data_IF_924459518733
#
_entry.id   IF_924459518733
#
_cell.length_a   1.000
_cell.length_b   1.000
_cell.length_c   1.000
_cell.angle_alpha   90.00
_cell.angle_beta   90.00
_cell.angle_gamma   90.00
#
_symmetry.space_group_name_H-M   'P 1'
#
loop_
_entity.id
_entity.type
_entity.pdbx_description
1 polymer ?
#
# COMPACT_ATOMS: atom_id res chain seq x y z
N UNK A 1 -64.94 -16.16 -14.26
CA UNK A 1 -63.90 -15.89 -12.97
C UNK A 1 -62.53 -16.33 -13.53
N UNK A 2 -61.69 -15.20 -13.05
CA UNK A 2 -59.77 -15.11 -12.90
C UNK A 2 -59.09 -15.52 -14.12
N UNK A 3 -58.94 -14.53 -14.71
CA UNK A 3 -57.71 -14.37 -15.49
C UNK A 3 -56.26 -13.97 -14.62
N UNK A 4 -55.71 -14.79 -14.89
CA UNK A 4 -53.95 -15.04 -13.93
C UNK A 4 -53.43 -13.84 -14.33
N UNK A 5 -52.92 -12.96 -13.11
CA UNK A 5 -51.97 -12.00 -13.08
C UNK A 5 -50.78 -12.97 -12.88
N UNK A 6 -49.94 -12.72 -13.98
CA UNK A 6 -48.16 -13.21 -14.24
C UNK A 6 -47.99 -12.56 -13.49
N UNK A 7 -46.97 -12.56 -11.84
CA UNK A 7 -46.46 -11.59 -11.35
C UNK A 7 -44.40 -11.86 -11.92
N UNK A 8 -44.36 -10.84 -12.63
CA UNK A 8 -42.90 -10.34 -12.97
C UNK A 8 -42.29 -10.39 -11.47
N UNK A 9 -41.25 -11.32 -11.18
CA UNK A 9 -40.16 -11.27 -10.06
C UNK A 9 -39.25 -10.81 -10.92
N UNK A 10 -39.21 -9.32 -10.54
CA UNK A 10 -37.71 -8.38 -10.93
C UNK A 10 -36.61 -9.09 -9.93
N UNK A 11 -35.88 -9.56 -9.99
CA UNK A 11 -35.35 -10.31 -9.31
C UNK A 11 -33.74 -8.64 -8.95
N UNK A 12 -33.88 -8.14 -8.07
CA UNK A 12 -32.88 -6.84 -7.98
C UNK A 12 -31.91 -7.34 -7.48
N UNK A 13 -30.93 -7.47 -8.71
CA UNK A 13 -29.71 -7.49 -8.65
C UNK A 13 -29.42 -6.03 -8.03
N UNK A 14 -29.51 -5.85 -6.74
CA UNK A 14 -28.61 -5.09 -5.32
C UNK A 14 -27.27 -5.61 -5.64
N UNK A 15 -26.29 -5.45 -6.97
CA UNK A 15 -24.82 -4.98 -6.67
C UNK A 15 -24.45 -3.86 -5.63
N UNK A 16 -24.78 -4.29 -4.63
CA UNK A 16 -24.10 -2.81 -3.37
C UNK A 16 -22.91 -2.35 -4.14
N UNK A 17 -22.62 -1.46 -4.90
CA UNK A 17 -21.74 -1.01 -5.17
C UNK A 17 -20.94 -0.38 -3.94
N UNK A 18 -19.90 -1.39 -3.42
CA UNK A 18 -19.17 -1.07 -2.20
C UNK A 18 -18.19 0.49 -3.25
N UNK A 19 -17.84 1.61 -2.74
CA UNK A 19 -17.63 2.42 -3.26
C UNK A 19 -15.32 2.17 -3.35
N UNK A 20 -15.63 1.82 -4.68
CA UNK A 20 -14.26 1.12 -5.29
C UNK A 20 -13.19 2.50 -4.73
N UNK A 21 -13.02 2.62 -3.96
CA UNK A 21 -11.85 4.75 -3.34
C UNK A 21 -10.76 3.82 -3.89
N UNK A 22 -10.46 2.96 -4.60
CA UNK A 22 -9.34 2.44 -5.73
C UNK A 22 -8.97 2.73 -6.72
N UNK A 23 -8.58 3.79 -7.16
CA UNK A 23 -8.60 4.17 -8.90
C UNK A 23 -7.95 3.04 -9.47
N UNK A 24 -8.26 2.20 -10.95
CA UNK A 24 -7.81 1.27 -11.76
C UNK A 24 -6.33 1.66 -12.01
N UNK A 25 -5.53 1.18 -12.71
CA UNK A 25 -4.00 1.25 -13.08
C UNK A 25 -4.47 1.89 -14.82
N UNK A 26 -3.38 2.64 -15.27
CA UNK A 26 -3.96 3.35 -16.77
C UNK A 26 -2.55 2.47 -17.52
N UNK A 27 -3.29 3.32 -19.22
CA UNK A 27 -2.25 1.98 -19.53
C UNK A 27 -0.82 1.83 -19.61
N UNK A 28 0.11 2.45 -19.01
CA UNK A 28 1.50 2.04 -18.56
C UNK A 28 1.85 2.61 -17.19
N UNK A 29 0.79 2.21 -16.57
CA UNK A 29 0.84 1.85 -15.00
C UNK A 29 0.39 0.64 -14.64
N UNK A 30 1.41 -0.11 -13.33
CA UNK A 30 0.67 -1.51 -12.64
C UNK A 30 0.56 -1.20 -11.22
N UNK A 31 0.18 -2.09 -10.83
CA UNK A 31 -0.49 -2.07 -9.52
C UNK A 31 0.85 -3.08 -8.34
N UNK A 32 1.97 -2.36 -7.64
CA UNK A 32 2.54 -3.22 -7.02
C UNK A 32 1.96 -3.36 -5.62
N UNK A 33 1.90 -4.48 -5.24
CA UNK A 33 1.20 -5.31 -4.21
C UNK A 33 2.00 -6.12 -3.09
N UNK A 34 1.79 -5.99 -1.66
CA UNK A 34 2.86 -6.47 -0.36
C UNK A 34 2.24 -6.15 0.45
N UNK A 35 2.69 -6.38 1.63
CA UNK A 35 2.65 -6.24 2.99
C UNK A 35 3.95 -6.30 4.26
N UNK A 36 4.06 -5.35 4.74
CA UNK A 36 5.20 -4.88 5.74
C UNK A 36 4.60 -5.25 7.00
N UNK A 37 5.54 -5.85 7.54
CA UNK A 37 5.68 -5.74 9.28
C UNK A 37 6.47 -5.86 9.84
N UNK A 38 6.86 -4.68 10.88
CA UNK A 38 7.70 -4.54 11.73
C UNK A 38 7.77 -5.00 13.14
N UNK A 39 8.70 -6.14 13.77
CA UNK A 39 8.51 -6.18 14.85
C UNK A 39 9.65 -6.36 15.54
N UNK A 40 9.82 -5.71 16.60
CA UNK A 40 8.82 -5.60 16.92
C UNK A 40 8.09 -4.16 16.89
N UNK A 41 6.68 -4.01 17.39
CA UNK A 41 5.94 -3.00 16.81
C UNK A 41 6.38 -1.60 17.12
N UNK A 42 6.24 -0.30 16.24
CA UNK A 42 6.81 0.96 17.19
C UNK A 42 5.72 1.18 17.90
N UNK A 43 6.24 1.94 19.12
CA UNK A 43 5.41 2.70 19.79
C UNK A 43 5.19 4.06 19.43
N UNK A 44 4.01 3.86 18.55
CA UNK A 44 3.55 5.03 18.48
C UNK A 44 3.11 6.55 19.27
N UNK A 45 2.72 5.82 20.21
CA UNK A 45 1.70 6.99 21.23
C UNK A 45 3.18 7.53 21.71
N UNK A 46 4.50 6.70 21.93
CA UNK A 46 5.57 7.72 22.83
C UNK A 46 6.05 8.65 21.60
N UNK A 47 6.55 8.08 20.51
CA UNK A 47 6.05 9.18 19.04
C UNK A 47 5.94 10.61 19.11
N UNK A 48 4.20 10.00 19.33
CA UNK A 48 3.68 11.59 19.10
C UNK A 48 3.54 12.16 20.15
N UNK A 49 3.84 11.78 21.31
CA UNK A 49 4.42 12.97 22.78
C UNK A 49 5.40 13.29 22.38
N UNK A 50 6.51 12.01 22.46
CA UNK A 50 7.67 12.80 22.59
C UNK A 50 8.31 13.76 21.43
N UNK A 51 7.47 13.72 19.98
CA UNK A 51 8.44 14.44 18.90
C UNK A 51 7.42 15.69 18.48
N UNK A 52 6.35 15.67 19.64
CA UNK A 52 5.30 16.73 19.77
C UNK A 52 4.42 16.79 18.51
N UNK A 53 4.39 16.15 17.30
CA UNK A 53 4.19 15.91 16.40
C UNK A 53 2.89 16.71 16.07
N UNK A 54 2.94 18.04 15.33
CA UNK A 54 1.88 19.04 15.41
C UNK A 54 1.03 18.24 14.60
N UNK A 55 0.04 18.21 15.53
CA UNK A 55 -1.64 18.29 14.40
C UNK A 55 -1.57 19.10 12.93
N UNK A 56 -1.40 18.37 12.23
CA UNK A 56 -1.27 18.63 10.91
C UNK A 56 -1.97 19.67 10.12
N UNK A 57 -1.77 20.65 8.78
CA UNK A 57 -2.46 21.77 8.77
C UNK A 57 -3.98 22.29 9.30
N UNK A 58 -4.12 22.98 9.40
CA UNK A 58 -5.53 23.54 9.54
C UNK A 58 -6.84 23.02 8.85
N UNK A 59 -6.90 22.28 7.61
CA UNK A 59 -7.78 21.63 7.24
C UNK A 59 -7.76 20.40 7.26
N UNK A 60 -7.07 19.70 7.90
CA UNK A 60 -7.48 18.45 8.61
C UNK A 60 -8.16 17.58 9.96
N UNK A 61 -8.40 19.06 10.51
CA UNK A 61 -8.94 19.28 11.93
C UNK A 61 -10.64 17.97 11.50
N UNK A 62 -10.93 17.57 12.65
CA UNK A 62 -11.79 17.00 12.56
C UNK A 62 -12.49 17.65 14.38
N UNK A 63 -13.99 17.58 14.38
CA UNK A 63 -14.47 18.47 15.60
C UNK A 63 -14.53 16.87 15.99
N UNK A 64 -14.01 16.80 17.42
CA UNK A 64 -14.21 15.43 18.68
C UNK A 64 -15.54 15.85 18.71
N UNK A 65 -15.91 14.59 19.69
CA UNK A 65 -17.31 14.17 20.47
C UNK A 65 -17.47 15.75 21.30
N UNK A 66 -16.80 16.33 21.56
CA UNK A 66 -17.03 17.41 22.63
C UNK A 66 -17.14 18.97 21.86
N UNK A 67 -16.68 19.00 20.46
CA UNK A 67 -17.10 20.13 19.59
C UNK A 67 -15.75 21.03 19.48
N UNK A 68 -14.54 20.15 20.14
CA UNK A 68 -13.31 20.88 19.58
C UNK A 68 -12.91 20.56 18.40
N UNK A 69 -11.86 20.77 17.80
CA UNK A 69 -10.99 21.02 16.26
C UNK A 69 -10.21 20.14 16.85
N UNK A 70 -9.48 18.70 17.04
CA UNK A 70 -8.51 18.19 17.59
C UNK A 70 -7.96 17.67 15.68
N UNK A 71 -6.83 17.60 16.12
CA UNK A 71 -5.64 16.79 14.56
C UNK A 71 -6.07 14.97 14.55
N UNK A 72 -6.39 14.77 13.48
CA UNK A 72 -6.03 13.42 13.08
C UNK A 72 -4.78 12.82 12.77
N UNK A 73 -4.80 11.75 13.37
CA UNK A 73 -3.48 11.09 13.32
C UNK A 73 -3.45 11.19 11.62
N UNK A 74 -2.25 11.89 11.36
CA UNK A 74 -1.76 11.61 9.50
C UNK A 74 -1.65 10.00 9.05
N UNK A 75 -1.79 9.14 9.73
CA UNK A 75 -1.02 7.53 9.37
C UNK A 75 0.06 7.81 8.91
N UNK A 76 0.53 6.25 8.62
CA UNK A 76 1.91 6.19 8.20
C UNK A 76 1.77 5.83 6.71
N UNK A 77 2.66 5.82 5.92
CA UNK A 77 2.93 6.25 4.28
C UNK A 77 3.81 5.11 3.85
N UNK A 78 3.75 4.66 2.89
CA UNK A 78 4.93 4.20 2.46
C UNK A 78 5.08 4.95 0.60
N UNK A 79 6.62 4.55 0.61
CA UNK A 79 6.74 5.39 -0.65
C UNK A 79 7.85 4.81 -1.37
N UNK A 80 8.29 4.60 -2.50
CA UNK A 80 8.62 3.79 -3.55
C UNK A 80 9.48 4.23 -4.01
N UNK A 81 10.68 4.64 -4.22
CA UNK A 81 11.64 4.63 -5.13
C UNK A 81 12.64 3.47 -6.52
N UNK A 82 12.32 4.39 -7.22
CA UNK A 82 12.39 3.22 -8.40
C UNK A 82 13.58 3.85 -8.86
N UNK A 83 14.43 3.23 -10.05
CA UNK A 83 15.54 3.44 -10.92
C UNK A 83 15.35 5.20 -11.30
N UNK A 84 15.90 5.94 -11.41
CA UNK A 84 15.73 7.61 -11.82
C UNK A 84 15.75 8.18 -10.89
N UNK A 85 15.25 7.69 -9.78
CA UNK A 85 15.32 8.30 -8.30
C UNK A 85 16.28 8.85 -7.73
N UNK A 86 17.15 9.55 -8.48
CA UNK A 86 18.40 10.06 -7.58
C UNK A 86 18.29 10.75 -6.39
N UNK A 87 16.96 11.18 -5.76
CA UNK A 87 17.03 11.76 -4.84
C UNK A 87 15.93 11.13 -3.89
N UNK A 88 16.13 11.11 -2.57
CA UNK A 88 15.19 10.73 -1.31
C UNK A 88 13.77 11.69 -1.30
N UNK A 89 13.85 13.00 -1.62
CA UNK A 89 13.08 13.62 -1.85
C UNK A 89 11.63 13.92 -2.71
N UNK A 90 12.18 12.65 -3.69
CA UNK A 90 10.83 12.52 -4.74
C UNK A 90 10.60 10.92 -5.46
N UNK A 91 9.96 10.82 -4.05
CA UNK A 91 9.47 9.21 -4.51
C UNK A 91 8.23 8.86 -6.22
N UNK A 92 8.95 7.83 -6.68
CA UNK A 92 8.01 7.87 -7.92
C UNK A 92 6.61 7.18 -7.15
N UNK A 93 6.19 6.54 -6.48
CA UNK A 93 5.10 6.56 -5.58
C UNK A 93 4.41 6.58 -4.11
N UNK A 94 3.65 6.95 -3.69
CA UNK A 94 3.26 7.06 -2.05
C UNK A 94 2.07 6.56 -2.18
N UNK A 95 1.92 5.82 -0.53
CA UNK A 95 0.16 5.23 -0.66
C UNK A 95 0.38 4.87 0.79
N UNK A 96 -1.01 5.90 1.64
CA UNK A 96 -0.84 5.40 2.83
C UNK A 96 -0.73 4.12 3.29
N UNK A 97 -0.41 3.83 4.30
CA UNK A 97 -0.35 2.24 4.76
C UNK A 97 -1.51 1.50 5.63
N UNK A 98 -1.66 0.33 4.89
CA UNK A 98 -2.55 -0.45 5.14
C UNK A 98 -2.47 -1.84 5.53
N UNK A 99 -3.35 -3.01 5.72
CA UNK A 99 -2.52 -4.42 5.84
C UNK A 99 -2.25 -5.03 4.77
N UNK A 100 -2.80 -4.68 3.57
CA UNK A 100 -2.63 -4.84 2.15
C UNK A 100 -2.48 -3.52 1.64
N UNK A 101 -0.91 -3.09 1.29
CA UNK A 101 -0.54 -2.18 0.48
C UNK A 101 -0.94 -2.32 -0.87
N UNK A 102 -1.26 -1.62 -1.58
CA UNK A 102 -1.48 -1.04 -3.18
C UNK A 102 -0.93 0.28 -3.47
N UNK A 103 -0.16 0.03 -5.11
CA UNK A 103 0.91 1.52 -5.03
C UNK A 103 0.60 1.12 -6.86
N UNK A 104 0.09 2.16 -7.17
CA UNK A 104 0.15 2.51 -8.45
C UNK A 104 1.86 2.90 -9.15
N UNK A 105 2.51 2.29 -10.09
CA UNK A 105 3.66 2.75 -10.43
C UNK A 105 3.94 3.18 -12.20
N UNK A 106 4.18 3.51 -12.71
CA UNK A 106 4.26 4.04 -13.91
C UNK A 106 6.04 2.58 -14.50
N UNK A 107 5.35 1.80 -15.31
CA UNK A 107 6.13 1.08 -16.48
C UNK A 107 7.21 1.96 -17.76
N UNK A 108 8.39 1.73 -16.81
CA UNK A 108 9.31 2.26 -18.40
C UNK A 108 9.56 1.48 -19.29
N UNK A 109 9.38 2.15 -20.65
CA UNK A 109 10.11 1.57 -21.65
C UNK A 109 10.47 0.69 -22.01
N UNK A 110 11.57 0.03 -20.97
CA UNK A 110 11.88 -1.62 -20.78
C UNK A 110 10.89 -2.41 -20.67
N UNK A 111 9.90 -2.06 -20.33
CA UNK A 111 8.94 -2.93 -19.20
C UNK A 111 9.51 -3.67 -18.11
N UNK A 112 10.86 -3.18 -18.02
CA UNK A 112 10.98 -3.59 -16.23
C UNK A 112 11.38 -2.62 -15.18
N UNK A 113 10.46 -2.53 -14.31
CA UNK A 113 10.62 -1.82 -13.00
C UNK A 113 11.73 -2.25 -12.07
N UNK A 114 12.96 -1.46 -12.12
CA UNK A 114 14.16 -1.30 -11.29
C UNK A 114 13.30 -0.41 -9.74
N UNK A 115 13.29 -1.63 -8.67
CA UNK A 115 12.51 -0.96 -6.97
C UNK A 115 13.77 -1.00 -6.19
N UNK A 116 14.63 -0.18 -6.24
CA UNK A 116 15.80 0.15 -5.37
C UNK A 116 15.25 0.00 -3.89
N UNK A 117 14.69 0.79 -3.15
CA UNK A 117 14.16 0.40 -1.52
C UNK A 117 12.68 1.26 -1.72
N UNK A 118 12.61 0.73 -0.32
CA UNK A 118 10.89 1.55 -0.14
C UNK A 118 11.23 2.11 1.27
N UNK A 119 10.70 3.30 1.56
CA UNK A 119 10.26 3.81 2.79
C UNK A 119 9.09 3.43 3.39
N UNK A 120 9.28 3.06 4.71
CA UNK A 120 7.90 3.22 5.71
C UNK A 120 8.07 4.28 6.53
N UNK A 121 7.61 5.21 6.53
CA UNK A 121 7.65 6.68 6.78
C UNK A 121 6.46 7.24 8.49
N UNK A 122 6.98 7.15 9.29
CA UNK A 122 5.66 7.05 10.13
C UNK A 122 4.99 8.42 10.47
N UNK A 123 3.89 8.86 10.73
CA UNK A 123 3.29 9.79 10.40
C UNK A 123 3.30 10.58 9.37
N UNK A 124 3.54 10.06 7.96
CA UNK A 124 3.38 10.37 6.86
C UNK A 124 5.27 10.99 6.83
N UNK A 125 5.86 10.60 7.34
CA UNK A 125 7.45 10.96 7.29
C UNK A 125 7.55 12.41 8.21
N UNK A 126 6.84 12.46 9.32
CA UNK A 126 7.14 13.79 9.84
C UNK A 126 7.73 13.26 10.90
N UNK A 127 7.77 11.85 11.61
CA UNK A 127 8.65 11.61 12.89
C UNK A 127 10.09 10.90 12.19
N UNK A 128 9.79 9.99 11.92
CA UNK A 128 11.13 8.90 11.23
C UNK A 128 10.75 8.03 10.34
N UNK A 129 11.67 7.36 9.32
CA UNK A 129 11.15 6.65 8.58
C UNK A 129 12.12 5.18 8.58
N UNK A 130 11.74 3.82 8.27
CA UNK A 130 12.40 3.09 7.93
C UNK A 130 12.93 2.67 6.57
N UNK A 131 14.11 2.54 6.37
CA UNK A 131 14.54 2.27 4.90
C UNK A 131 14.21 0.48 4.79
N UNK A 132 13.90 0.15 3.52
CA UNK A 132 13.02 -1.15 2.94
C UNK A 132 13.85 -1.25 2.42
N UNK A 133 14.93 -2.71 2.35
CA UNK A 133 15.92 -2.64 1.40
C UNK A 133 14.76 -3.37 0.36
N UNK A 134 14.15 -3.25 -1.13
CA UNK A 134 14.14 -4.18 -2.27
C UNK A 134 14.78 -4.56 -2.83
N UNK A 135 16.14 -3.42 -3.76
CA UNK A 135 17.10 -3.82 -4.09
C UNK A 135 16.48 -5.00 -5.44
N UNK A 136 15.34 -4.70 -5.84
CA UNK A 136 14.88 -5.94 -7.14
C UNK A 136 14.67 -5.35 -8.39
N UNK A 137 15.01 -5.95 -9.75
CA UNK A 137 14.08 -5.79 -11.08
C UNK A 137 13.01 -6.47 -11.03
N UNK A 138 11.72 -5.95 -11.12
CA UNK A 138 10.51 -6.77 -11.51
C UNK A 138 10.36 -6.59 -12.91
N UNK A 139 10.02 -7.62 -13.67
CA UNK A 139 9.99 -7.78 -14.69
C UNK A 139 8.13 -7.68 -15.15
N UNK A 140 7.46 -6.75 -16.37
CA UNK A 140 5.78 -6.01 -16.53
C UNK A 140 5.81 -7.16 -17.41
N UNK A 141 4.97 -8.03 -17.15
CA UNK A 141 4.03 -9.18 -18.66
C UNK A 141 2.97 -8.11 -19.64
N UNK A 142 2.74 -7.92 -20.18
CA UNK A 142 2.03 -7.00 -21.19
C UNK A 142 0.51 -7.27 -20.55
N UNK A 143 -0.01 -8.23 -20.18
CA UNK A 143 -1.69 -8.79 -19.95
C UNK A 143 -1.51 -8.90 -18.23
N UNK A 144 -0.57 -8.35 -17.72
CA UNK A 144 -0.86 -7.94 -16.48
C UNK A 144 -0.99 -6.87 -15.76
N UNK A 145 -1.96 -6.73 -14.81
CA UNK A 145 -1.44 -4.92 -14.13
C UNK A 145 -1.46 -5.19 -12.84
N UNK A 146 -1.31 -6.18 -11.61
CA UNK A 146 -1.44 -6.38 -10.52
C UNK A 146 -0.05 -7.32 -10.43
N UNK A 147 0.67 -6.58 -9.34
CA UNK A 147 2.09 -7.54 -9.15
C UNK A 147 2.00 -7.81 -7.57
N UNK A 148 2.43 -9.21 -7.15
CA UNK A 148 2.43 -9.47 -5.60
C UNK A 148 3.76 -9.12 -5.70
N UNK A 149 4.47 -8.39 -4.35
CA UNK A 149 6.20 -8.63 -4.24
C UNK A 149 6.06 -9.72 -3.33
N UNK A 150 5.13 -10.01 -2.53
CA UNK A 150 5.27 -10.93 -1.00
C UNK A 150 4.53 -9.85 0.40
N UNK A 151 4.78 -11.06 1.23
CA UNK A 151 4.49 -10.42 2.62
C UNK A 151 6.02 -9.95 3.57
N UNK A 152 6.34 -8.76 3.96
CA UNK A 152 7.74 -8.87 4.18
C UNK A 152 7.80 -8.44 5.77
N UNK A 153 8.39 -9.34 6.71
CA UNK A 153 8.66 -9.54 7.74
C UNK A 153 10.04 -8.59 8.02
N UNK A 154 10.25 -7.59 8.86
CA UNK A 154 11.23 -7.20 9.09
C UNK A 154 11.48 -7.00 10.44
N UNK A 155 12.74 -7.73 11.04
CA UNK A 155 12.98 -7.72 12.54
C UNK A 155 13.59 -6.56 12.94
N UNK A 156 13.26 -5.74 13.63
CA UNK A 156 14.64 -4.70 14.67
C UNK A 156 14.86 -5.34 16.17
N UNK A 157 15.92 -4.72 16.32
CA UNK A 157 16.08 -4.32 17.51
C UNK A 157 15.16 -3.96 18.48
N UNK A 158 14.79 -4.25 19.83
CA UNK A 158 13.85 -3.65 20.74
C UNK A 158 13.62 -2.15 20.65
N UNK A 159 14.83 -1.64 20.97
CA UNK A 159 15.46 -0.70 21.86
C UNK A 159 15.15 0.68 21.05
N UNK A 160 15.42 1.82 21.27
CA UNK A 160 15.63 2.99 20.62
C UNK A 160 16.36 2.91 19.16
N UNK A 161 17.10 1.69 19.04
CA UNK A 161 18.67 1.84 17.87
C UNK A 161 17.84 1.31 16.38
N UNK A 162 16.42 0.86 17.09
CA UNK A 162 15.89 0.83 15.42
C UNK A 162 16.11 0.44 14.00
N UNK A 163 17.56 -0.90 14.74
CA UNK A 163 18.35 -1.57 13.67
C UNK A 163 17.38 -3.11 13.10
N UNK A 164 17.31 -3.10 11.93
CA UNK A 164 16.85 -4.18 11.36
C UNK A 164 17.82 -5.16 11.32
N UNK A 165 17.51 -6.48 11.79
CA UNK A 165 18.30 -7.61 12.41
C UNK A 165 18.37 -8.76 11.25
N UNK A 166 16.36 -8.82 10.57
CA UNK A 166 16.68 -9.77 10.19
C UNK A 166 15.15 -9.68 8.82
N UNK A 167 15.64 -10.17 7.48
CA UNK A 167 13.91 -9.82 7.06
C UNK A 167 13.81 -11.24 6.37
N UNK A 168 12.32 -11.36 6.13
CA UNK A 168 11.77 -12.33 5.84
C UNK A 168 10.72 -12.16 4.64
N UNK A 169 10.44 -12.48 3.95
CA UNK A 169 9.65 -13.19 2.67
C UNK A 169 8.79 -14.11 2.99
N UNK A 170 7.31 -14.03 2.79
CA UNK A 170 6.04 -14.86 3.01
C UNK A 170 5.28 -14.87 1.79
N UNK A 171 4.95 -15.99 1.19
CA UNK A 171 4.05 -15.82 0.17
C UNK A 171 2.81 -16.27 0.99
N UNK A 172 1.64 -15.00 1.39
CA UNK A 172 0.24 -14.78 1.12
C UNK A 172 -1.11 -14.68 0.25
N UNK A 173 -0.26 -14.79 -0.80
CA UNK A 173 -1.20 -15.10 -2.17
C UNK A 173 -2.26 -14.96 -1.95
N UNK A 174 -2.54 -16.20 -1.94
CA UNK A 174 -3.79 -16.49 -1.79
C UNK A 174 -4.90 -16.07 -0.54
N UNK A 175 -4.34 -15.41 0.38
CA UNK A 175 -5.07 -14.43 1.23
C UNK A 175 -5.57 -13.24 0.67
N UNK A 176 -4.42 -13.02 -0.33
CA UNK A 176 -4.33 -11.41 -1.01
C UNK A 176 -5.05 -11.41 -2.53
N UNK A 177 -5.19 -12.12 -3.41
CA UNK A 177 -5.94 -12.36 -4.40
C UNK A 177 -7.78 -12.28 -3.68
N UNK A 178 -8.35 -12.66 -2.94
CA UNK A 178 -9.78 -11.99 -3.04
C UNK A 178 -9.56 -10.24 -2.36
N UNK A 179 -8.83 -9.94 -1.62
CA UNK A 179 -8.36 -8.69 -1.93
C UNK A 179 -8.32 -7.53 -2.69
N UNK A 180 -7.59 -8.07 -3.54
CA UNK A 180 -7.04 -7.39 -4.93
C UNK A 180 -8.13 -7.13 -5.77
N UNK A 181 -9.26 -7.94 -5.53
CA UNK A 181 -10.76 -8.15 -6.35
C UNK A 181 -11.59 -7.47 -5.99
N UNK A 182 -11.65 -7.32 -4.37
CA UNK A 182 -12.25 -6.35 -4.04
C UNK A 182 -12.11 -4.97 -4.41
N UNK A 183 -11.36 -4.90 -4.08
CA UNK A 183 -10.19 -3.65 -4.22
C UNK A 183 -10.70 -3.15 -5.92
N UNK A 184 -10.42 -3.66 -6.69
CA UNK A 184 -9.82 -3.13 -8.49
C UNK A 184 -11.11 -3.99 -9.09
N UNK A 185 -12.25 -4.59 -8.85
CA UNK A 185 -12.92 -5.28 -10.07
C UNK A 185 -12.37 -7.10 -9.99
N UNK A 186 -13.54 -7.52 -10.59
CA UNK A 186 -13.47 -9.08 -10.33
C UNK A 186 -12.07 -9.59 -10.93
N UNK A 187 -12.10 -8.66 -12.86
CA UNK A 187 -11.06 -8.73 -13.63
C UNK A 187 -9.75 -8.53 -12.75
N UNK A 188 -9.36 -8.28 -11.56
CA UNK A 188 -8.12 -7.80 -11.37
C UNK A 188 -7.08 -9.25 -11.03
N UNK A 189 -6.59 -9.44 -12.27
CA UNK A 189 -5.65 -10.82 -12.08
C UNK A 189 -4.07 -10.46 -11.94
N UNK A 190 -4.43 -10.65 -10.19
CA UNK A 190 -2.64 -10.65 -9.42
C UNK A 190 -2.50 -11.59 -9.71
N UNK A 191 -0.81 -11.49 -10.08
CA UNK A 191 0.22 -12.15 -10.66
C UNK A 191 1.35 -12.50 -9.38
N UNK A 192 2.06 -13.51 -8.86
CA UNK A 192 3.43 -13.00 -8.00
C UNK A 192 4.49 -12.74 -9.07
N UNK A 193 5.32 -11.53 -8.39
CA UNK A 193 6.05 -10.91 -8.81
C UNK A 193 7.34 -11.67 -9.81
N UNK A 194 7.56 -12.08 -10.79
CA UNK A 194 8.99 -12.28 -10.99
C UNK A 194 10.53 -11.19 -10.91
N UNK A 195 10.47 -11.42 -9.60
CA UNK A 195 11.69 -10.46 -9.05
C UNK A 195 12.90 -11.40 -9.28
N UNK A 196 13.93 -10.47 -9.50
CA UNK A 196 15.62 -10.90 -9.47
C UNK A 196 16.33 -9.73 -8.35
N UNK A 197 17.28 -10.19 -8.10
CA UNK A 197 18.26 -9.07 -7.33
C UNK A 197 18.58 -8.16 -8.30
N UNK A 198 18.73 -6.80 -7.73
CA UNK A 198 19.77 -5.62 -8.18
C UNK A 198 21.37 -6.04 -7.50
N UNK A 199 22.30 -6.69 -8.55
CA UNK A 199 23.65 -6.13 -7.83
C UNK A 199 23.97 -4.89 -7.41
N UNK A 200 24.23 -4.44 -6.44
CA UNK A 200 24.94 -3.22 -5.80
C UNK A 200 26.04 -3.74 -6.33
N UNK A 201 26.86 -2.72 -6.64
CA UNK A 201 27.98 -2.52 -6.83
C UNK A 201 28.45 -1.85 -5.83
#
# INVERSE_FOLDING_TARGET
MKKAISIIFIFLLSCAAFAQNYSKPGRNEVVLVFSVEIRPSVNREFFKEYLSIPSMPMSDLIINETGRPVSNDPGDSISLYCEGDDKLDKPTAVSDVEEIISIKVPVPRSGEIVLNFCTYNFFKGTAFRFFLPFAVKIKVQPDFKYYYLGHLEYKRKGGMEYEIVDVKKHDNYDVVVPIIKKRYGENAELVRAAMTSIDKK
#
